data_IF_695389026291
#
_entry.id   IF_695389026291
#
_cell.length_a   1.000
_cell.length_b   1.000
_cell.length_c   1.000
_cell.angle_alpha   90.00
_cell.angle_beta   90.00
_cell.angle_gamma   90.00
#
_symmetry.space_group_name_H-M   'P 1'
#
loop_
_entity.id
_entity.type
_entity.pdbx_description
1 polymer ?
#
# COMPACT_ATOMS: atom_id res chain seq x y z
N UNK A 1 7.55 -4.71 2.79
CA UNK A 1 7.08 -6.35 4.19
C UNK A 1 6.47 -5.52 5.32
N UNK A 2 5.65 -6.42 5.50
CA UNK A 2 4.27 -6.51 6.46
C UNK A 2 5.43 -7.12 7.63
N UNK A 3 5.05 -6.87 8.83
CA UNK A 3 5.66 -6.80 10.33
C UNK A 3 4.60 -7.85 11.23
N UNK A 4 3.31 -7.85 10.82
CA UNK A 4 1.93 -7.92 11.51
C UNK A 4 1.25 -8.90 10.96
N UNK A 5 0.86 -10.37 11.72
CA UNK A 5 -0.21 -11.34 11.06
C UNK A 5 -1.22 -10.16 10.57
N UNK A 6 -1.16 -10.97 9.12
CA UNK A 6 -2.56 -10.38 8.56
C UNK A 6 -2.98 -11.60 8.07
N UNK A 7 -4.49 -11.16 7.56
CA UNK A 7 -5.10 -12.02 6.27
C UNK A 7 -6.21 -11.30 5.46
N UNK A 8 -6.76 -11.42 4.08
CA UNK A 8 -7.08 -10.94 3.30
C UNK A 8 -8.55 -11.68 3.23
N UNK A 9 -9.61 -10.21 3.14
CA UNK A 9 -10.85 -11.17 2.92
C UNK A 9 -11.49 -9.73 2.14
N UNK A 10 -12.81 -9.43 1.82
CA UNK A 10 -13.95 -8.83 1.46
C UNK A 10 -13.77 -7.35 1.84
N UNK A 11 -13.13 -6.33 1.20
CA UNK A 11 -13.21 -4.76 2.24
C UNK A 11 -14.91 -4.27 2.28
N UNK A 12 -15.52 -3.84 3.01
CA UNK A 12 -16.89 -3.00 3.02
C UNK A 12 -16.37 -1.84 2.24
N UNK A 13 -14.65 -1.65 1.88
CA UNK A 13 -14.56 -0.31 1.15
C UNK A 13 -14.48 -0.65 -0.40
N UNK A 14 -13.33 -1.28 -0.92
CA UNK A 14 -13.27 -1.52 -1.94
C UNK A 14 -13.18 -3.18 -2.37
N UNK A 15 -13.09 -3.99 -3.30
CA UNK A 15 -12.48 -5.39 -3.45
C UNK A 15 -12.25 -6.08 -2.52
N UNK A 16 -11.07 -6.14 -1.95
CA UNK A 16 -10.30 -7.21 -1.00
C UNK A 16 -9.32 -5.98 -0.06
N UNK A 17 -9.65 -6.38 0.82
CA UNK A 17 -9.13 -5.70 1.76
C UNK A 17 -7.99 -6.24 3.01
N UNK A 18 -6.40 -5.67 3.24
CA UNK A 18 -5.82 -6.46 4.43
C UNK A 18 -6.21 -6.43 5.58
N UNK A 19 -6.60 -7.17 6.15
CA UNK A 19 -7.17 -7.24 8.10
C UNK A 19 -6.12 -7.72 9.12
N UNK A 20 -6.19 -7.33 9.72
CA UNK A 20 -5.38 -7.32 11.64
C UNK A 20 -5.79 -8.57 11.99
N UNK A 21 -4.69 -9.35 12.20
CA UNK A 21 -5.23 -10.65 12.75
C UNK A 21 -5.56 -10.94 14.39
N UNK A 22 -4.61 -10.04 14.52
CA UNK A 22 -4.23 -9.75 16.05
C UNK A 22 -4.45 -8.21 16.38
N UNK A 23 -4.72 -8.15 18.07
CA UNK A 23 -4.86 -6.54 18.29
C UNK A 23 -3.41 -5.97 17.76
N UNK A 24 -3.22 -4.69 17.23
CA UNK A 24 -1.69 -4.00 16.86
C UNK A 24 -1.86 -2.57 17.54
N UNK A 25 -1.28 -2.60 18.63
CA UNK A 25 -1.08 -0.97 19.79
C UNK A 25 -0.87 0.07 18.50
N UNK A 26 -1.27 0.88 18.84
CA UNK A 26 -0.65 2.32 18.03
C UNK A 26 0.83 2.71 18.42
N UNK A 27 1.57 3.31 17.39
CA UNK A 27 2.73 3.18 17.17
C UNK A 27 3.52 1.82 16.54
N UNK A 28 3.07 1.04 16.32
CA UNK A 28 3.53 -0.26 16.26
C UNK A 28 4.07 -0.30 14.57
N UNK A 29 5.50 -0.17 14.43
CA UNK A 29 5.56 -0.34 12.78
C UNK A 29 5.61 -1.77 12.04
N UNK A 30 4.04 -1.63 11.22
CA UNK A 30 3.31 -2.32 10.88
C UNK A 30 3.68 -3.16 9.25
N UNK A 31 4.40 -2.35 8.35
CA UNK A 31 5.28 -3.02 7.57
C UNK A 31 6.60 -1.76 7.27
N UNK A 32 7.19 -1.89 6.73
CA UNK A 32 8.68 -1.94 5.99
C UNK A 32 9.49 -2.41 4.76
N UNK A 33 9.70 -1.37 3.73
CA UNK A 33 9.95 -1.65 2.73
C UNK A 33 11.80 -2.54 2.70
N UNK A 34 11.40 -3.40 2.32
CA UNK A 34 12.40 -4.61 1.85
C UNK A 34 12.87 -4.82 0.49
N UNK A 35 14.31 -3.92 0.33
CA UNK A 35 14.89 -4.32 -1.12
C UNK A 35 15.11 -5.77 -1.58
N UNK A 36 14.95 -6.48 -0.26
CA UNK A 36 15.21 -8.42 -0.63
C UNK A 36 14.07 -8.68 -1.51
N UNK A 37 13.27 -8.02 -1.48
CA UNK A 37 11.59 -8.62 -1.64
C UNK A 37 10.82 -7.71 -2.50
N UNK A 38 10.70 -6.57 -2.06
CA UNK A 38 9.95 -5.72 -2.45
C UNK A 38 11.26 -4.39 -3.95
N UNK A 39 9.96 -4.26 -5.15
CA UNK A 39 11.02 -3.93 -6.38
C UNK A 39 11.32 -2.53 -6.77
N UNK A 40 11.77 -1.66 -6.44
CA UNK A 40 11.78 -0.36 -7.16
C UNK A 40 11.79 -0.82 -8.88
N UNK A 41 10.93 -0.42 -9.07
CA UNK A 41 11.24 -0.36 -11.19
C UNK A 41 11.31 0.94 -11.41
N UNK A 42 11.91 1.16 -12.63
CA UNK A 42 12.28 2.34 -13.34
C UNK A 42 11.12 2.95 -13.98
N UNK A 43 10.62 3.95 -13.62
CA UNK A 43 9.11 4.83 -14.30
C UNK A 43 9.32 4.02 -15.53
N UNK A 44 10.68 4.48 -16.67
CA UNK A 44 10.49 4.25 -18.23
C UNK A 44 10.25 2.57 -18.43
N UNK A 45 11.00 1.48 -17.07
CA UNK A 45 10.23 0.50 -17.37
C UNK A 45 9.09 0.24 -17.47
N UNK A 46 8.38 0.96 -16.24
CA UNK A 46 6.75 0.66 -15.99
C UNK A 46 5.84 1.30 -17.46
N UNK A 47 6.52 2.15 -17.80
CA UNK A 47 5.34 3.44 -18.95
C UNK A 47 5.60 2.78 -19.93
N UNK A 48 6.78 1.71 -20.49
CA UNK A 48 6.75 0.79 -21.52
C UNK A 48 5.81 -0.51 -21.27
N UNK A 49 5.55 -0.65 -20.26
CA UNK A 49 4.16 -1.81 -20.38
C UNK A 49 3.15 -1.53 -20.78
N UNK A 50 2.51 -2.24 -21.27
CA UNK A 50 1.00 -2.56 -21.84
C UNK A 50 0.43 -3.75 -21.19
N UNK A 51 -1.21 -3.74 -21.67
CA UNK A 51 -2.34 -4.75 -21.49
C UNK A 51 -2.35 -5.01 -20.08
N UNK A 52 -2.24 -6.04 -19.50
CA UNK A 52 -2.33 -7.18 -18.58
C UNK A 52 -1.73 -6.87 -17.04
N UNK A 53 -0.36 -6.35 -17.85
CA UNK A 53 0.97 -6.17 -16.75
C UNK A 53 1.13 -5.03 -16.47
N UNK A 54 0.99 -4.06 -17.38
CA UNK A 54 0.78 -2.63 -16.79
C UNK A 54 -0.61 -2.47 -16.09
N UNK A 55 -1.37 -2.98 -16.20
CA UNK A 55 -2.67 -2.86 -15.18
C UNK A 55 -2.45 -3.34 -13.90
N UNK A 56 -1.45 -4.48 -14.10
CA UNK A 56 -1.22 -4.93 -12.74
C UNK A 56 -0.36 -3.92 -11.68
N UNK A 57 0.49 -3.44 -12.53
CA UNK A 57 1.39 -2.86 -11.51
C UNK A 57 0.82 -1.04 -11.58
N UNK A 58 -0.28 -0.76 -12.40
CA UNK A 58 -1.43 0.52 -12.14
C UNK A 58 -1.89 0.31 -10.79
N UNK A 59 -2.30 -0.95 -10.60
CA UNK A 59 -3.13 -1.54 -9.25
C UNK A 59 -2.30 -1.69 -8.00
N UNK A 60 -1.17 -2.33 -7.78
CA UNK A 60 0.04 -2.51 -7.06
C UNK A 60 0.93 -1.89 -6.69
N UNK A 61 1.44 -0.71 -7.61
CA UNK A 61 2.67 -0.32 -7.65
C UNK A 61 2.38 1.28 -6.91
N UNK A 62 2.91 2.28 -6.59
CA UNK A 62 3.18 3.47 -6.25
C UNK A 62 4.21 4.35 -6.23
N UNK A 63 4.00 5.83 -6.50
CA UNK A 63 5.50 6.11 -6.91
C UNK A 63 6.17 6.18 -5.52
N UNK A 64 7.66 5.98 -6.05
CA UNK A 64 8.82 5.99 -4.52
C UNK A 64 8.91 7.58 -4.66
N UNK A 65 8.75 8.07 -3.18
CA UNK A 65 8.79 9.26 -2.43
C UNK A 65 10.19 10.10 -2.31
N UNK A 66 11.26 8.53 -2.59
CA UNK A 66 12.23 9.18 -2.27
C UNK A 66 13.18 9.65 -4.22
N UNK A 67 12.63 8.92 -4.93
CA UNK A 67 13.16 9.21 -6.25
C UNK A 67 12.22 9.09 -7.30
N UNK A 68 11.68 10.42 -7.96
CA UNK A 68 10.78 9.95 -8.94
C UNK A 68 11.24 9.47 -10.21
N UNK A 69 12.24 9.06 -10.16
CA UNK A 69 12.38 8.10 -11.33
C UNK A 69 11.97 6.32 -11.11
N UNK A 70 11.71 6.37 -9.63
CA UNK A 70 11.03 4.53 -9.51
C UNK A 70 9.29 4.87 -9.01
N UNK A 71 9.15 3.32 -9.69
CA UNK A 71 7.62 3.30 -8.64
C UNK A 71 7.64 2.09 -7.75
N UNK A 72 7.52 2.19 -6.62
CA UNK A 72 7.97 0.62 -5.58
C UNK A 72 6.67 -0.38 -6.04
N UNK A 73 6.97 -1.44 -6.60
CA UNK A 73 6.19 -2.80 -6.51
C UNK A 73 6.33 -3.45 -5.13
N UNK A 74 4.78 -3.71 -4.26
CA UNK A 74 5.23 -4.39 -3.15
C UNK A 74 4.92 -5.80 -3.34
N UNK A 75 5.75 -6.62 -2.83
CA UNK A 75 5.58 -7.98 -2.84
C UNK A 75 4.90 -9.23 -2.07
N UNK A 76 3.89 -8.12 -0.99
CA UNK A 76 3.75 -8.58 -0.16
C UNK A 76 1.92 -8.71 -0.12
N UNK A 77 1.50 -8.77 1.33
CA UNK A 77 -0.47 -8.12 0.91
C UNK A 77 -0.68 -6.65 1.68
N UNK A 78 0.60 -6.00 1.54
CA UNK A 78 0.60 -4.47 2.43
C UNK A 78 -0.52 -4.15 0.67
N UNK A 79 -0.13 -4.40 -0.26
CA UNK A 79 -0.46 -4.03 -1.63
C UNK A 79 -2.21 -3.63 -1.70
N UNK A 80 -2.76 -4.70 -0.70
CA UNK A 80 -4.43 -5.10 -0.48
C UNK A 80 -5.03 -3.33 0.49
N UNK A 81 -3.78 -3.09 1.30
CA UNK A 81 -4.41 -2.29 1.90
C UNK A 81 -5.04 -1.14 1.18
N UNK A 82 -6.56 -0.53 1.76
CA UNK A 82 -7.08 0.25 0.88
C UNK A 82 -7.59 1.26 1.42
N UNK A 83 -7.86 2.47 0.58
CA UNK A 83 -8.19 3.83 1.39
C UNK A 83 -8.89 4.51 2.15
N UNK A 84 -8.34 4.72 2.74
CA UNK A 84 -9.28 6.13 3.91
C UNK A 84 -9.36 7.29 4.10
N UNK A 85 -10.55 8.35 4.30
CA UNK A 85 -9.85 9.69 4.65
C UNK A 85 -9.25 9.85 5.85
N UNK A 86 -9.53 8.65 6.73
CA UNK A 86 -9.32 8.82 8.27
C UNK A 86 -8.84 7.07 8.71
N UNK A 87 -7.35 7.20 8.04
CA UNK A 87 -6.86 5.72 8.33
C UNK A 87 -6.68 5.49 9.04
N UNK A 88 -6.29 3.84 9.81
CA UNK A 88 -5.87 3.43 10.93
C UNK A 88 -4.15 3.08 10.59
N UNK A 89 -3.48 3.14 9.20
CA UNK A 89 -2.43 3.43 8.55
C UNK A 89 -1.53 5.09 8.65
N UNK A 90 -0.37 5.06 9.20
CA UNK A 90 -0.17 6.29 8.98
C UNK A 90 1.53 5.93 7.70
N UNK A 91 1.57 6.32 6.97
CA UNK A 91 2.28 6.37 5.92
C UNK A 91 3.37 7.31 5.30
N UNK A 92 3.19 8.44 6.13
CA UNK A 92 3.77 9.57 5.65
C UNK A 92 5.48 9.27 5.30
N UNK A 93 5.91 8.34 6.23
CA UNK A 93 7.62 7.77 5.74
C UNK A 93 7.22 6.99 4.37
N UNK A 94 8.47 7.64 3.32
CA UNK A 94 8.58 6.46 1.98
C UNK A 94 8.63 5.15 2.28
N UNK A 95 9.22 4.47 3.53
CA UNK A 95 10.04 3.41 3.75
C UNK A 95 9.68 2.62 5.02
N UNK A 96 8.79 3.10 5.52
CA UNK A 96 7.90 3.00 6.89
C UNK A 96 6.56 2.97 7.23
N UNK A 97 5.64 2.22 7.72
CA UNK A 97 3.98 2.48 7.93
C UNK A 97 4.07 1.87 9.28
N UNK A 98 3.47 2.67 10.22
CA UNK A 98 3.15 2.63 11.68
C UNK A 98 1.54 2.88 11.87
N UNK A 99 0.76 1.97 12.70
CA UNK A 99 -0.47 2.29 13.00
C UNK A 99 -0.57 3.29 13.75
N UNK A 100 -1.62 4.27 13.22
CA UNK A 100 -1.69 5.26 14.05
C UNK A 100 -2.66 5.65 14.69
N UNK A 101 -3.15 4.75 15.23
CA UNK A 101 -3.94 4.51 16.23
C UNK A 101 -4.36 2.81 17.01
N UNK A 102 -4.48 2.43 17.79
CA UNK A 102 -4.95 0.77 18.03
C UNK A 102 -5.72 0.34 17.17
N UNK A 103 -5.52 -1.00 16.26
CA UNK A 103 -6.36 -1.60 15.44
C UNK A 103 -6.56 -2.78 15.85
N UNK A 104 -7.98 -3.25 16.16
CA UNK A 104 -8.44 -4.95 16.60
C UNK A 104 -8.31 -5.74 15.55
N UNK A 105 -8.49 -6.83 16.43
CA UNK A 105 -9.04 -8.06 15.50
C UNK A 105 -9.70 -8.23 14.26
N UNK A 106 -9.50 -8.23 13.79
CA UNK A 106 -10.21 -8.25 11.95
C UNK A 106 -10.87 -7.14 12.07
N UNK A 107 -9.96 -6.02 12.40
CA UNK A 107 -10.10 -4.61 11.41
C UNK A 107 -9.28 -4.38 10.25
N UNK A 108 -9.87 -3.65 9.32
CA UNK A 108 -9.31 -3.52 7.87
C UNK A 108 -8.21 -2.55 7.57
N UNK A 109 -7.33 -2.85 7.67
CA UNK A 109 -5.81 -1.44 7.61
C UNK A 109 -5.76 -0.98 6.46
N UNK A 110 -6.19 0.41 6.53
CA UNK A 110 -5.63 1.52 5.77
C UNK A 110 -5.15 2.48 5.67
N UNK A 111 -4.71 2.57 4.46
CA UNK A 111 -4.00 4.30 4.64
C UNK A 111 -4.34 5.30 3.22
N UNK A 112 -3.95 6.76 3.66
CA UNK A 112 -4.51 7.91 3.14
C UNK A 112 -3.23 7.77 1.51
N UNK A 113 -3.88 7.78 0.28
CA UNK A 113 -3.21 7.23 -0.88
C UNK A 113 -2.76 8.24 -1.42
N UNK A 114 -3.50 9.51 -0.80
CA UNK A 114 -3.10 10.89 -1.58
C UNK A 114 -1.69 11.53 -0.57
N UNK A 115 -0.94 10.42 -0.06
CA UNK A 115 0.59 10.97 0.61
C UNK A 115 1.49 10.23 -0.81
N UNK A 116 1.17 9.72 -1.65
CA UNK A 116 1.65 8.82 -2.86
C UNK A 116 1.35 9.85 -4.49
N UNK A 117 -0.04 10.64 -4.23
CA UNK A 117 -0.43 10.87 -5.46
C UNK A 117 -0.03 12.72 -5.57
N UNK A 118 0.76 13.23 -5.89
CA UNK A 118 0.55 14.79 -5.51
C UNK A 118 -0.58 15.27 -6.42
N UNK A 119 -1.53 14.74 -7.72
CA UNK A 119 -2.32 15.21 -8.60
C UNK A 119 -3.49 14.34 -8.76
N UNK A 120 -3.87 13.78 -7.96
CA UNK A 120 -5.07 13.11 -7.66
C UNK A 120 -5.12 11.87 -8.07
N UNK A 121 -6.16 11.38 -7.56
CA UNK A 121 -6.40 9.56 -7.41
C UNK A 121 -6.80 9.21 -9.21
N UNK A 122 -6.86 10.10 -10.05
CA UNK A 122 -7.40 9.69 -11.35
C UNK A 122 -6.67 8.08 -12.16
N UNK A 123 -5.56 8.02 -11.31
CA UNK A 123 -4.16 7.01 -12.30
C UNK A 123 -4.86 5.61 -11.50
N UNK A 124 -5.78 5.58 -10.77
CA UNK A 124 -6.15 4.33 -10.45
C UNK A 124 -7.34 3.19 -11.06
N UNK A 125 -7.63 4.22 -12.04
CA UNK A 125 -9.00 3.31 -12.82
C UNK A 125 -9.83 3.08 -12.18
N UNK A 126 -10.94 3.07 -12.71
CA UNK A 126 -12.36 2.51 -12.06
C UNK A 126 -12.56 1.01 -11.42
N UNK A 127 -12.28 1.03 -9.64
CA UNK A 127 -11.60 0.65 -8.56
C UNK A 127 -12.85 -0.44 -7.91
#
# INVERSE_FOLDING_TARGET
MLLVDVYLDKSPIQGIGVFAKNHIPRGTLVWKLDPNYDRRIPVETYERETGPIKAYLDRYSYPDRRDPNYIVFEADDARYMNHADDPNCDVSSPEETYASRDIAPGEEMTCNYNHFFEAGFDFLGDR
#
